data_IF_046287975294
#
_entry.id   IF_046287975294
#
_cell.length_a   1.000
_cell.length_b   1.000
_cell.length_c   1.000
_cell.angle_alpha   90.00
_cell.angle_beta   90.00
_cell.angle_gamma   90.00
#
_symmetry.space_group_name_H-M   'P 1'
#
loop_
_entity.id
_entity.type
_entity.pdbx_description
1 polymer ?
#
# COMPACT_ATOMS: atom_id res chain seq x y z
N UNK A 1 -22.48 -25.50 -29.02
CA UNK A 1 -21.56 -26.04 -27.82
C UNK A 1 -20.96 -24.22 -27.97
N UNK A 2 -21.84 -23.12 -27.11
CA UNK A 2 -20.75 -21.89 -27.35
C UNK A 2 -19.78 -21.66 -26.00
N UNK A 3 -18.44 -21.60 -26.27
CA UNK A 3 -17.90 -21.26 -25.73
C UNK A 3 -17.92 -20.32 -24.60
N UNK A 4 -17.69 -20.65 -23.11
CA UNK A 4 -18.11 -19.25 -22.08
C UNK A 4 -16.81 -18.07 -22.42
N UNK A 5 -17.34 -17.36 -22.90
CA UNK A 5 -16.79 -15.85 -22.68
C UNK A 5 -15.98 -15.81 -21.30
N UNK A 6 -14.69 -15.67 -21.69
CA UNK A 6 -13.74 -15.33 -20.33
C UNK A 6 -13.76 -13.79 -20.23
N UNK A 7 -14.04 -13.33 -19.16
CA UNK A 7 -14.50 -11.91 -18.72
C UNK A 7 -13.28 -11.06 -19.19
N UNK A 8 -13.18 -10.26 -20.07
CA UNK A 8 -12.32 -9.45 -20.59
C UNK A 8 -12.19 -8.58 -18.95
N UNK A 9 -11.15 -9.02 -18.35
CA UNK A 9 -10.69 -7.71 -17.48
C UNK A 9 -9.60 -7.01 -18.54
N UNK A 10 -10.24 -5.92 -17.97
CA UNK A 10 -9.21 -5.07 -19.56
C UNK A 10 -7.88 -4.36 -18.50
N UNK A 11 -6.84 -5.37 -19.03
CA UNK A 11 -5.47 -5.12 -17.99
C UNK A 11 -5.11 -3.73 -17.41
N UNK A 12 -5.33 -2.83 -18.61
CA UNK A 12 -5.51 -1.30 -18.35
C UNK A 12 -6.42 -0.82 -16.77
N UNK A 13 -7.17 -1.50 -16.56
CA UNK A 13 -8.20 -1.75 -14.89
C UNK A 13 -7.50 -2.32 -13.73
N UNK A 14 -6.55 -3.17 -13.90
CA UNK A 14 -5.67 -3.83 -13.49
C UNK A 14 -4.77 -3.02 -13.24
N UNK A 15 -4.09 -2.79 -13.83
CA UNK A 15 -2.65 -1.40 -13.52
C UNK A 15 -3.72 -0.43 -13.25
N UNK A 16 -4.21 0.00 -13.42
CA UNK A 16 -4.85 1.58 -12.11
C UNK A 16 -5.21 1.01 -11.04
N UNK A 17 -5.81 -0.18 -10.69
CA UNK A 17 -6.34 -0.31 -9.40
C UNK A 17 -4.43 -0.76 -8.49
N UNK A 18 -3.73 -1.29 -9.18
CA UNK A 18 -2.71 -1.63 -8.62
C UNK A 18 -1.93 -0.36 -8.27
N UNK A 19 -1.87 0.65 -9.33
CA UNK A 19 -1.59 1.73 -8.50
C UNK A 19 -1.97 3.09 -7.91
N UNK A 20 -3.20 2.35 -7.85
CA UNK A 20 -4.27 3.02 -6.39
C UNK A 20 -3.67 2.63 -5.04
N UNK A 21 -3.72 1.43 -5.09
CA UNK A 21 -3.48 0.71 -3.77
C UNK A 21 -1.80 1.20 -3.19
N UNK A 22 -0.94 0.96 -4.35
CA UNK A 22 0.59 1.24 -4.19
C UNK A 22 0.16 3.43 -3.28
N UNK A 23 -0.51 3.68 -3.74
CA UNK A 23 -0.64 5.15 -3.34
C UNK A 23 -0.92 4.94 -2.63
N UNK A 24 -2.29 4.46 -1.95
CA UNK A 24 -2.98 4.02 -0.38
C UNK A 24 -2.15 3.88 0.88
N UNK A 25 -1.25 2.69 0.15
CA UNK A 25 -0.48 1.77 0.95
C UNK A 25 0.97 3.12 1.38
N UNK A 26 1.43 3.75 0.21
CA UNK A 26 1.85 5.09 1.24
C UNK A 26 1.45 6.08 1.66
N UNK A 27 0.14 6.29 1.73
CA UNK A 27 -0.83 6.82 2.25
C UNK A 27 -0.57 6.44 3.62
N UNK A 28 -1.16 5.16 3.73
CA UNK A 28 -1.30 5.01 5.17
C UNK A 28 0.22 5.22 6.30
N UNK A 29 1.16 4.43 5.50
CA UNK A 29 2.17 4.35 5.82
C UNK A 29 2.99 5.80 6.46
N UNK A 30 2.81 6.72 5.48
CA UNK A 30 3.21 8.03 5.50
C UNK A 30 2.09 8.73 7.34
N UNK A 31 1.12 8.17 7.75
CA UNK A 31 0.09 8.37 8.72
C UNK A 31 0.74 7.76 9.97
N UNK A 32 1.46 6.74 9.80
CA UNK A 32 1.94 6.08 10.96
C UNK A 32 3.99 5.82 10.66
N UNK A 33 4.35 7.03 11.44
CA UNK A 33 6.08 7.34 11.31
C UNK A 33 6.27 6.24 11.94
N UNK A 34 5.77 5.06 12.82
CA UNK A 34 6.92 4.09 13.60
C UNK A 34 5.91 2.39 12.91
N UNK A 35 6.04 2.87 11.87
CA UNK A 35 5.74 1.81 11.09
C UNK A 35 3.85 1.26 11.74
N UNK A 36 3.84 -0.26 11.03
CA UNK A 36 2.89 -1.06 11.04
C UNK A 36 3.03 -2.55 11.03
N UNK A 37 2.63 -3.04 11.91
CA UNK A 37 2.86 -4.54 12.19
C UNK A 37 2.22 -4.88 10.74
N UNK A 38 3.00 -6.04 9.72
CA UNK A 38 2.65 -6.55 8.75
C UNK A 38 1.00 -7.01 8.85
N UNK A 39 1.12 -7.59 9.92
CA UNK A 39 0.11 -8.76 10.00
C UNK A 39 -1.40 -7.57 11.02
N UNK A 40 -1.32 -6.30 10.82
CA UNK A 40 -2.61 -5.53 11.38
C UNK A 40 -2.46 -5.02 10.28
N UNK A 41 -1.65 -4.66 8.97
CA UNK A 41 -2.15 -4.24 8.02
C UNK A 41 -3.33 -4.05 7.05
N UNK A 42 -3.79 -4.98 6.97
CA UNK A 42 -5.41 -5.35 6.51
C UNK A 42 -6.26 -4.64 7.44
N UNK A 43 -6.10 -4.93 8.77
CA UNK A 43 -6.86 -3.91 9.26
C UNK A 43 -6.91 -2.72 9.59
N UNK A 44 -5.39 -2.14 9.41
CA UNK A 44 -5.37 -0.53 9.76
C UNK A 44 -5.59 -0.09 8.66
N UNK A 45 -5.21 -0.51 7.43
CA UNK A 45 -5.93 -0.27 6.17
C UNK A 45 -7.46 0.00 6.07
N UNK A 46 -8.26 -1.32 6.22
CA UNK A 46 -9.72 -0.71 6.48
C UNK A 46 -10.53 0.31 7.50
N UNK A 47 -9.58 0.68 8.17
CA UNK A 47 -9.73 1.58 9.88
C UNK A 47 -9.63 3.09 8.60
N UNK A 48 -8.83 3.20 7.76
CA UNK A 48 -8.15 4.07 6.98
C UNK A 48 -9.26 4.59 5.99
N UNK A 49 -9.39 3.27 5.16
CA UNK A 49 -9.93 4.05 4.23
C UNK A 49 -11.52 3.28 3.28
N UNK A 50 -12.24 2.52 4.46
CA UNK A 50 -13.29 2.07 5.01
C UNK A 50 -13.92 0.82 3.74
N UNK A 51 -12.73 -0.19 3.06
CA UNK A 51 -12.27 -0.69 1.99
C UNK A 51 -11.17 -1.46 2.62
N UNK A 52 -11.81 -3.46 2.20
CA UNK A 52 -10.95 -4.06 2.13
C UNK A 52 -9.45 -4.27 1.07
N UNK A 53 -8.28 -4.49 1.46
CA UNK A 53 -7.10 -5.28 0.29
C UNK A 53 -7.91 -5.96 -0.26
N UNK A 54 -7.92 -5.90 -1.68
CA UNK A 54 -8.49 -7.28 -2.35
C UNK A 54 -6.87 -8.03 -2.97
N UNK A 55 -6.31 -8.57 -2.42
CA UNK A 55 -5.10 -8.93 -3.09
C UNK A 55 -5.18 -10.12 -4.11
N UNK A 56 -6.40 -10.56 -4.02
CA UNK A 56 -6.51 -11.74 -5.07
C UNK A 56 -7.31 -10.89 -6.49
N UNK A 57 -7.44 -9.81 -6.68
CA UNK A 57 -7.56 -8.81 -8.12
C UNK A 57 -6.19 -8.57 -8.54
N UNK A 58 -5.16 -9.43 -7.94
CA UNK A 58 -3.43 -9.21 -8.38
C UNK A 58 -3.20 -10.90 -8.61
N UNK A 59 -3.46 -11.75 -8.52
CA UNK A 59 -2.83 -12.92 -8.43
C UNK A 59 -2.05 -13.29 -7.46
N UNK A 60 -1.74 -12.58 -6.50
CA UNK A 60 -1.13 -12.06 -5.34
C UNK A 60 -1.93 -13.19 -4.14
N UNK A 61 -1.67 -14.71 -3.79
CA UNK A 61 -1.98 -15.55 -3.38
C UNK A 61 -1.06 -15.29 -1.99
N UNK A 62 0.53 -14.77 -1.84
CA UNK A 62 0.92 -15.02 -0.88
C UNK A 62 1.71 -13.81 -0.26
N UNK A 63 1.63 -13.34 0.76
CA UNK A 63 1.89 -11.98 1.73
C UNK A 63 3.16 -11.49 1.04
N UNK A 64 4.29 -12.82 0.51
CA UNK A 64 5.67 -12.73 0.06
C UNK A 64 5.60 -11.80 -1.39
N UNK A 65 4.61 -11.92 -2.19
CA UNK A 65 4.62 -11.33 -3.46
C UNK A 65 3.90 -10.04 -2.78
N UNK A 66 3.03 -9.73 -2.67
CA UNK A 66 2.61 -8.43 -2.17
C UNK A 66 3.92 -7.30 -1.45
N UNK A 67 4.66 -7.85 -0.72
CA UNK A 67 5.66 -7.39 -0.52
C UNK A 67 6.83 -6.70 -1.56
N UNK A 68 6.86 -8.19 -2.23
CA UNK A 68 7.83 -7.43 -3.30
C UNK A 68 7.65 -6.53 -4.18
N UNK A 69 6.32 -6.98 -4.85
CA UNK A 69 5.68 -5.57 -5.18
C UNK A 69 5.54 -4.32 -5.09
N UNK A 70 5.65 -3.94 -3.53
CA UNK A 70 5.46 -2.86 -2.96
C UNK A 70 6.75 -2.51 -2.10
N UNK A 71 7.71 -3.29 -2.69
CA UNK A 71 9.20 -3.05 -1.69
C UNK A 71 9.66 -1.59 -2.11
N UNK A 72 9.58 -1.31 -3.89
CA UNK A 72 9.87 0.39 -3.62
C UNK A 72 9.63 1.27 -2.82
N UNK A 73 8.38 1.15 -1.99
CA UNK A 73 7.93 2.26 -1.65
C UNK A 73 8.22 1.78 -0.12
N UNK A 74 8.46 0.74 0.69
CA UNK A 74 8.59 0.04 1.91
C UNK A 74 9.54 -0.05 2.73
N UNK A 75 10.01 -0.04 3.63
CA UNK A 75 11.18 -1.10 4.48
C UNK A 75 10.52 -1.44 5.31
N UNK A 76 11.50 -2.72 5.61
CA UNK A 76 11.07 -3.73 6.30
C UNK A 76 11.89 -3.64 7.46
N UNK A 77 11.53 -3.64 8.74
CA UNK A 77 12.37 -3.66 9.55
C UNK A 77 11.26 -4.99 10.67
N UNK A 78 12.52 -5.90 11.44
CA UNK A 78 12.83 -6.79 11.69
C UNK A 78 12.64 -6.79 13.33
N UNK A 79 11.86 -6.77 14.37
CA UNK A 79 11.92 -6.73 15.91
C UNK A 79 13.02 -7.71 16.46
N UNK A 80 13.86 -6.38 17.03
CA UNK A 80 14.98 -6.96 17.67
C UNK A 80 14.54 -8.27 18.81
N UNK A 81 12.91 -8.48 19.00
CA UNK A 81 12.70 -9.81 19.86
C UNK A 81 12.68 -10.69 18.41
N UNK A 82 13.66 -12.38 18.42
CA UNK A 82 13.56 -12.85 18.05
C UNK A 82 12.05 -14.30 18.29
N UNK A 83 11.23 -13.68 18.72
CA UNK A 83 10.07 -14.58 19.01
C UNK A 83 9.06 -14.37 18.20
N UNK A 84 9.09 -13.07 17.49
CA UNK A 84 7.95 -12.99 16.34
C UNK A 84 7.99 -12.93 15.35
N UNK A 85 7.58 -13.71 14.66
CA UNK A 85 7.61 -14.32 13.15
C UNK A 85 7.19 -13.43 12.17
N UNK A 86 7.14 -12.01 12.64
CA UNK A 86 6.49 -10.51 11.96
C UNK A 86 7.19 -9.46 11.89
N UNK A 87 6.93 -8.69 11.08
CA UNK A 87 7.71 -7.48 11.09
C UNK A 87 7.22 -6.47 10.67
N UNK A 88 7.64 -5.15 11.20
CA UNK A 88 7.12 -3.75 10.85
C UNK A 88 7.30 -3.46 9.79
N UNK A 89 6.43 -2.67 8.74
CA UNK A 89 6.61 -2.54 7.31
C UNK A 89 6.56 -0.61 7.59
N UNK A 90 7.41 0.16 7.05
CA UNK A 90 7.77 1.74 7.03
C UNK A 90 7.20 2.47 6.08
N UNK A 91 7.66 3.35 5.48
CA UNK A 91 7.66 4.01 4.48
C UNK A 91 8.81 4.22 4.15
N UNK A 92 9.59 4.23 3.21
CA UNK A 92 11.36 4.24 2.57
C UNK A 92 11.30 5.74 2.84
N UNK A 93 12.54 6.23 2.91
CA UNK A 93 12.95 7.35 3.43
C UNK A 93 13.13 8.50 2.50
N UNK A 94 13.45 7.69 0.89
CA UNK A 94 13.59 8.73 0.18
C UNK A 94 12.50 8.97 -0.40
N UNK A 95 10.99 8.09 -0.01
CA UNK A 95 9.64 8.53 -0.47
C UNK A 95 9.15 9.81 0.23
N UNK A 96 9.74 10.07 1.54
CA UNK A 96 9.07 10.74 2.83
C UNK A 96 9.70 12.55 1.81
N UNK A 97 10.45 12.34 1.07
CA UNK A 97 10.52 13.61 0.56
C UNK A 97 9.60 14.60 -0.62
N UNK A 98 9.38 13.03 -0.94
CA UNK A 98 8.49 13.66 -2.85
C UNK A 98 6.54 14.71 -1.99
N UNK A 99 6.50 14.00 -0.50
CA UNK A 99 5.62 14.09 0.23
C UNK A 99 5.08 15.62 0.36
N UNK A 100 6.64 16.06 1.10
CA UNK A 100 6.51 17.07 1.58
C UNK A 100 7.00 18.86 0.45
N UNK A 101 6.85 18.20 -0.54
CA UNK A 101 6.92 18.91 -1.95
C UNK A 101 5.23 19.32 -2.56
N UNK A 102 4.31 18.47 -1.75
CA UNK A 102 3.06 18.67 -2.30
C UNK A 102 2.21 19.13 -1.39
N UNK A 103 2.45 19.02 0.12
CA UNK A 103 1.67 19.71 0.72
C UNK A 103 2.34 21.44 0.93
N UNK A 104 3.29 22.12 0.64
CA UNK A 104 3.36 23.39 0.57
C UNK A 104 2.87 23.92 -0.18
N UNK A 105 2.34 23.71 -1.62
CA UNK A 105 1.04 24.41 -2.41
C UNK A 105 -0.84 24.43 -1.78
N UNK A 106 -0.64 23.78 -0.65
CA UNK A 106 -2.33 24.03 -0.24
C UNK A 106 -1.83 25.10 0.97
N UNK A 107 -1.18 24.94 1.27
CA UNK A 107 -0.99 26.81 2.34
C UNK A 107 -0.99 27.84 1.57
N UNK A 108 -0.89 28.10 0.37
CA UNK A 108 -0.96 29.60 -0.25
C UNK A 108 -2.52 29.54 -0.77
N UNK A 109 -3.52 29.29 -0.12
CA UNK A 109 -4.88 29.80 -0.60
C UNK A 109 -6.01 29.68 -0.32
N UNK A 110 -5.07 29.93 1.08
CA UNK A 110 -6.70 30.29 2.67
C UNK A 110 -6.10 31.69 3.52
N UNK A 111 -5.14 32.63 2.90
CA UNK A 111 -5.34 33.61 3.13
C UNK A 111 -5.53 34.72 1.80
N UNK A 112 -7.09 35.34 1.41
CA UNK A 112 -7.75 36.13 1.32
C UNK A 112 -8.89 36.55 2.06
#
# INVERSE_FOLDING_TARGET
>A
MDSPKNSDFDDNDQIRLLSNLRHDIRTLLSSHPKGIWFRMLPKVFYMHFNRDIHLDLFAITNQLLFLDYISDIIKFELPDNLNEEDFIIELNDDQRQDLHSSAQFMDFKLRR
#
